data_IF_677346861574
#
_entry.id   IF_677346861574
#
_cell.length_a   1.000
_cell.length_b   1.000
_cell.length_c   1.000
_cell.angle_alpha   90.00
_cell.angle_beta   90.00
_cell.angle_gamma   90.00
#
_symmetry.space_group_name_H-M   'P 1'
#
loop_
_entity.id
_entity.type
_entity.pdbx_description
1 polymer ?
#
# COMPACT_ATOMS: atom_id res chain seq x y z
N UNK A 1 -17.90 -35.97 40.15
CA UNK A 1 -16.47 -34.48 39.53
C UNK A 1 -16.01 -35.47 38.65
N UNK A 2 -15.18 -36.44 38.34
CA UNK A 2 -14.56 -36.56 37.06
C UNK A 2 -15.53 -36.51 35.59
N UNK A 3 -17.00 -36.73 35.60
CA UNK A 3 -17.55 -36.68 34.27
C UNK A 3 -17.75 -34.92 34.38
N UNK A 4 -17.85 -34.40 35.27
CA UNK A 4 -18.02 -33.05 35.32
C UNK A 4 -16.38 -31.76 34.45
N UNK A 5 -15.34 -32.60 35.37
CA UNK A 5 -14.24 -32.02 35.26
C UNK A 5 -13.51 -32.85 33.53
N UNK A 6 -14.10 -33.51 32.88
CA UNK A 6 -14.00 -34.09 31.68
C UNK A 6 -15.32 -33.69 30.17
N UNK A 7 -16.47 -33.49 30.99
CA UNK A 7 -17.19 -31.58 29.99
C UNK A 7 -16.63 -30.04 30.04
N UNK A 8 -15.68 -29.95 31.21
CA UNK A 8 -15.14 -29.03 31.14
C UNK A 8 -13.49 -29.15 30.40
N UNK A 9 -13.04 -30.06 30.65
CA UNK A 9 -11.74 -30.13 29.49
C UNK A 9 -12.11 -30.22 28.41
N UNK A 10 -13.16 -30.81 27.84
CA UNK A 10 -13.80 -30.68 26.00
C UNK A 10 -14.14 -29.57 26.03
N UNK A 11 -15.07 -28.60 27.18
CA UNK A 11 -15.39 -27.17 26.67
C UNK A 11 -13.85 -26.55 26.51
N UNK A 12 -12.86 -26.65 27.04
CA UNK A 12 -12.15 -25.99 27.20
C UNK A 12 -10.95 -26.12 25.91
N UNK A 13 -11.13 -27.84 25.88
CA UNK A 13 -10.02 -27.77 24.23
C UNK A 13 -10.61 -27.18 23.49
N UNK A 14 -12.27 -27.37 23.40
CA UNK A 14 -12.96 -26.79 22.17
C UNK A 14 -12.44 -24.61 21.68
N UNK A 15 -12.48 -24.31 22.80
CA UNK A 15 -12.79 -22.76 23.15
C UNK A 15 -10.56 -22.32 22.37
N UNK A 16 -9.80 -23.69 22.52
CA UNK A 16 -8.43 -23.51 22.04
C UNK A 16 -8.40 -23.56 20.58
N UNK A 17 -9.43 -24.07 19.85
CA UNK A 17 -9.25 -23.86 18.14
C UNK A 17 -9.87 -23.03 18.15
N UNK A 18 -10.00 -22.24 18.56
CA UNK A 18 -11.12 -20.60 17.75
C UNK A 18 -9.90 -19.39 17.16
N UNK A 19 -9.15 -19.70 17.72
CA UNK A 19 -7.60 -19.00 17.70
C UNK A 19 -6.98 -18.89 16.97
N UNK A 20 -7.13 -20.00 15.80
CA UNK A 20 -5.53 -20.70 14.51
C UNK A 20 -6.16 -19.54 13.68
N UNK A 21 -5.19 -19.44 12.48
CA UNK A 21 -5.19 -18.60 11.53
C UNK A 21 -4.94 -19.66 10.44
N UNK A 22 -5.68 -19.86 9.47
CA UNK A 22 -5.00 -20.60 8.18
C UNK A 22 -4.35 -19.34 7.30
N UNK A 23 -2.63 -19.94 6.72
CA UNK A 23 -2.76 -18.32 5.57
C UNK A 23 -2.36 -19.40 4.49
N UNK A 24 -3.39 -19.15 3.48
CA UNK A 24 -3.20 -19.55 2.17
C UNK A 24 -1.69 -18.25 1.20
N UNK A 25 -0.50 -18.97 0.67
CA UNK A 25 0.46 -18.24 0.24
C UNK A 25 0.44 -18.48 -1.44
N UNK A 26 0.05 -17.56 -1.66
CA UNK A 26 0.09 -17.13 -3.06
C UNK A 26 1.34 -16.12 -3.46
N UNK A 27 1.49 -17.45 -4.89
CA UNK A 27 2.88 -16.13 -5.53
C UNK A 27 2.25 -15.47 -6.44
N UNK A 28 1.98 -14.00 -6.46
CA UNK A 28 1.59 -13.43 -7.32
C UNK A 28 2.50 -12.59 -8.11
N UNK A 29 2.14 -12.62 -9.81
CA UNK A 29 2.88 -12.16 -10.75
C UNK A 29 2.37 -10.97 -11.02
N UNK A 30 2.67 -9.35 -11.58
CA UNK A 30 2.25 -8.49 -12.07
C UNK A 30 2.93 -8.24 -13.23
N UNK A 31 2.78 -7.56 -14.20
CA UNK A 31 3.24 -7.06 -15.25
C UNK A 31 2.84 -5.59 -15.28
N UNK A 32 3.92 -4.64 -14.67
CA UNK A 32 4.09 -3.33 -14.29
C UNK A 32 3.82 -2.53 -15.70
N UNK A 33 4.73 -2.72 -16.59
CA UNK A 33 3.79 -2.17 -17.73
C UNK A 33 3.31 -2.79 -19.31
N UNK A 34 2.02 -3.17 -19.08
CA UNK A 34 1.51 -3.22 -20.55
C UNK A 34 1.44 -3.69 -21.85
N UNK A 35 2.46 -2.32 -21.98
CA UNK A 35 2.92 -2.09 -23.58
C UNK A 35 4.65 -2.61 -23.66
N UNK A 36 5.15 -3.23 -22.56
CA UNK A 36 6.53 -3.51 -23.06
C UNK A 36 6.82 -5.10 -22.18
N UNK A 37 7.51 -6.14 -23.17
CA UNK A 37 7.53 -7.21 -22.85
C UNK A 37 8.90 -7.43 -21.13
N UNK A 38 8.52 -6.70 -20.46
CA UNK A 38 9.10 -6.52 -18.97
C UNK A 38 9.21 -7.73 -18.30
N UNK A 39 10.35 -8.80 -17.99
CA UNK A 39 9.79 -9.83 -16.53
C UNK A 39 8.64 -9.69 -15.71
N UNK A 40 7.97 -10.50 -15.65
CA UNK A 40 6.17 -10.16 -14.75
C UNK A 40 7.47 -10.25 -13.29
N UNK A 41 7.21 -8.78 -12.61
CA UNK A 41 7.34 -8.60 -11.41
C UNK A 41 6.84 -9.70 -10.17
N UNK A 42 7.37 -10.81 -9.15
CA UNK A 42 6.62 -11.34 -8.63
C UNK A 42 6.99 -11.40 -6.55
N UNK A 43 5.72 -10.99 -5.88
CA UNK A 43 6.03 -10.91 -4.85
C UNK A 43 5.16 -12.09 -4.03
N UNK A 44 5.13 -12.30 -2.88
CA UNK A 44 4.58 -13.23 -1.76
C UNK A 44 2.83 -12.57 -1.25
N UNK A 45 2.02 -12.89 -1.66
CA UNK A 45 0.73 -12.56 -1.41
C UNK A 45 0.05 -13.44 -0.17
N UNK A 46 -0.45 -12.87 0.92
CA UNK A 46 -1.03 -14.16 1.77
C UNK A 46 -2.29 -13.87 1.93
N UNK A 47 -3.53 -14.58 1.98
CA UNK A 47 -4.88 -14.83 2.52
C UNK A 47 -4.92 -15.95 3.76
N UNK A 48 -4.95 -14.97 4.51
CA UNK A 48 -5.04 -15.38 6.26
C UNK A 48 -6.71 -15.46 6.64
N UNK A 49 -6.91 -16.84 6.80
CA UNK A 49 -8.76 -17.32 7.19
C UNK A 49 -8.68 -17.49 8.46
N UNK A 50 -9.42 -16.64 8.91
CA UNK A 50 -9.98 -16.91 10.62
C UNK A 50 -11.01 -16.97 10.86
N UNK A 51 -12.08 -18.10 11.09
CA UNK A 51 -13.02 -18.17 11.45
C UNK A 51 -13.89 -17.76 10.02
N UNK A 52 -14.69 -16.99 10.35
CA UNK A 52 -15.82 -16.06 9.27
C UNK A 52 -15.31 -15.08 8.16
N UNK A 53 -13.82 -14.47 8.29
CA UNK A 53 -13.29 -13.42 7.82
C UNK A 53 -12.16 -14.16 7.36
N UNK A 54 -11.63 -12.97 6.41
CA UNK A 54 -10.13 -13.01 5.90
C UNK A 54 -9.26 -12.03 5.51
N UNK A 55 -8.20 -11.99 5.01
CA UNK A 55 -7.00 -10.86 5.38
C UNK A 55 -6.41 -10.80 3.68
N UNK A 56 -6.24 -10.43 2.78
CA UNK A 56 -5.82 -10.31 1.90
C UNK A 56 -4.37 -9.25 2.49
N UNK A 57 -3.34 -9.60 1.80
CA UNK A 57 -2.18 -8.32 2.18
C UNK A 57 -1.06 -9.11 1.67
N UNK A 58 0.14 -7.92 0.73
CA UNK A 58 1.62 -7.99 0.82
C UNK A 58 2.51 -8.71 2.07
N UNK A 59 3.30 -9.93 1.53
CA UNK A 59 4.41 -10.03 2.24
C UNK A 59 5.42 -9.13 2.56
N UNK A 60 5.70 -8.58 1.56
CA UNK A 60 6.15 -6.77 1.49
C UNK A 60 5.97 -5.86 2.38
N UNK A 61 4.60 -5.36 2.44
CA UNK A 61 3.67 -4.29 3.10
C UNK A 61 3.70 -5.15 4.69
N UNK A 62 3.53 -6.35 5.36
CA UNK A 62 3.60 -7.34 6.48
C UNK A 62 4.87 -6.74 6.97
N UNK A 63 6.04 -7.10 6.50
CA UNK A 63 6.87 -7.04 7.01
C UNK A 63 7.36 -5.25 7.30
N UNK A 64 7.22 -4.21 5.84
CA UNK A 64 7.16 -3.03 6.06
C UNK A 64 6.82 -2.42 7.43
N UNK A 65 5.15 -2.69 7.47
CA UNK A 65 4.72 -2.44 9.01
C UNK A 65 5.14 -3.10 9.90
N UNK A 66 5.35 -4.24 9.95
CA UNK A 66 5.89 -5.15 11.36
C UNK A 66 7.13 -4.80 11.90
N UNK A 67 8.37 -4.41 10.65
CA UNK A 67 9.57 -3.46 11.15
C UNK A 67 9.31 -1.82 11.61
N UNK A 68 8.52 -1.69 11.13
CA UNK A 68 8.02 0.17 11.30
C UNK A 68 7.71 0.59 12.30
N UNK A 69 6.22 -0.50 12.68
CA UNK A 69 5.87 -0.32 14.16
C UNK A 69 6.53 -1.05 15.38
N UNK A 70 7.86 -2.16 15.07
CA UNK A 70 9.14 -2.63 16.04
C UNK A 70 9.67 -0.81 16.51
N UNK A 71 9.83 -0.02 15.28
CA UNK A 71 10.86 0.93 15.79
C UNK A 71 10.24 2.15 16.36
N UNK A 72 8.89 2.21 16.18
CA UNK A 72 8.09 3.32 16.75
C UNK A 72 7.89 3.14 18.38
N UNK A 73 8.01 1.65 18.55
CA UNK A 73 8.05 1.20 19.97
C UNK A 73 9.50 1.64 20.89
N UNK A 74 10.78 1.42 20.04
CA UNK A 74 11.88 1.64 20.75
C UNK A 74 12.24 3.24 21.31
N UNK A 75 11.24 3.67 20.05
CA UNK A 75 11.66 5.28 19.78
C UNK A 75 10.64 6.23 21.31
N UNK A 76 9.53 5.37 22.01
CA UNK A 76 9.33 5.37 23.05
C UNK A 76 9.83 5.31 24.10
N UNK A 77 10.18 3.82 24.09
CA UNK A 77 11.06 3.55 25.35
C UNK A 77 12.69 4.54 25.65
N UNK A 78 13.19 4.68 24.26
CA UNK A 78 13.96 5.97 24.44
C UNK A 78 13.48 7.31 24.84
N UNK A 79 13.62 7.84 25.99
CA UNK A 79 12.60 9.22 25.82
C UNK A 79 13.57 9.94 25.13
N UNK A 80 14.41 9.82 23.94
CA UNK A 80 15.84 10.42 23.19
C UNK A 80 15.01 10.85 22.08
N UNK A 81 14.70 12.24 21.74
CA UNK A 81 14.21 12.83 20.63
C UNK A 81 15.30 12.86 19.57
N UNK A 82 16.15 12.16 18.93
CA UNK A 82 16.43 11.87 18.02
C UNK A 82 16.04 11.03 16.87
N UNK A 83 15.66 12.45 16.01
CA UNK A 83 15.41 11.96 14.71
C UNK A 83 16.90 11.07 13.95
N UNK A 84 16.48 9.77 14.46
CA UNK A 84 17.70 8.98 14.01
C UNK A 84 16.95 8.76 12.34
N UNK A 85 17.58 9.26 11.77
CA UNK A 85 16.95 8.97 10.02
C UNK A 85 17.27 7.78 9.07
N UNK A 86 16.42 7.04 9.25
CA UNK A 86 15.98 5.71 8.98
C UNK A 86 16.55 5.12 7.84
N UNK A 87 17.33 6.33 6.89
CA UNK A 87 18.78 6.05 5.99
C UNK A 87 19.83 5.55 6.74
N UNK A 88 20.25 5.89 8.22
CA UNK A 88 21.23 5.49 8.61
C UNK A 88 21.33 4.29 9.25
N UNK A 89 20.00 3.71 9.65
CA UNK A 89 20.22 2.35 9.95
C UNK A 89 19.99 0.91 9.09
N UNK A 90 20.32 1.37 7.88
CA UNK A 90 20.38 0.38 6.67
C UNK A 90 18.91 -0.58 6.45
N UNK A 91 17.65 0.08 7.12
CA UNK A 91 16.84 -0.83 6.34
C UNK A 91 16.17 -0.32 5.33
N UNK A 92 16.22 0.82 4.68
CA UNK A 92 15.85 0.82 3.36
C UNK A 92 16.92 0.29 2.02
N UNK A 93 17.32 -0.52 2.35
CA UNK A 93 18.56 -0.93 1.58
C UNK A 93 18.22 -2.98 1.25
N UNK A 94 16.90 -3.10 1.98
CA UNK A 94 16.56 -4.22 2.18
C UNK A 94 15.19 -5.03 2.02
N UNK A 95 14.38 -3.59 2.36
CA UNK A 95 13.02 -3.85 1.86
C UNK A 95 12.09 -3.31 0.26
N UNK A 96 11.74 -4.76 -0.10
CA UNK A 96 11.35 -4.36 -1.67
C UNK A 96 9.95 -3.99 -1.52
N UNK A 97 9.85 -2.63 -2.43
CA UNK A 97 8.68 -2.51 -2.06
C UNK A 97 7.52 -3.38 -2.23
N UNK A 98 6.39 -2.73 -1.79
CA UNK A 98 5.42 -3.83 -2.05
C UNK A 98 4.21 -3.03 -3.02
N UNK A 99 4.13 -4.42 -4.18
CA UNK A 99 3.11 -4.45 -5.12
C UNK A 99 2.20 -3.66 -4.63
N UNK A 100 1.52 -3.89 -3.31
CA UNK A 100 0.28 -3.75 -2.65
C UNK A 100 0.90 -3.22 -1.59
N UNK A 101 0.94 -2.09 -1.52
CA UNK A 101 0.55 -1.05 0.24
C UNK A 101 -0.74 -0.95 0.41
N UNK A 102 -1.75 -1.67 -0.18
CA UNK A 102 -3.05 -1.50 0.46
C UNK A 102 -3.36 -3.15 1.42
N UNK A 103 -4.36 -3.38 2.03
CA UNK A 103 -4.44 -5.01 2.38
C UNK A 103 -6.19 -4.59 1.92
N UNK A 104 -7.08 -6.02 1.76
CA UNK A 104 -8.48 -6.48 1.61
C UNK A 104 -8.94 -7.39 2.89
N UNK A 105 -9.53 -6.81 3.53
CA UNK A 105 -10.43 -7.85 4.54
C UNK A 105 -12.02 -8.14 3.94
N UNK A 106 -12.42 -9.70 3.89
CA UNK A 106 -13.81 -10.17 3.54
C UNK A 106 -14.34 -10.51 5.18
N UNK A 107 -15.52 -10.47 4.62
CA UNK A 107 -16.47 -11.35 5.72
C UNK A 107 -17.43 -12.07 4.55
N UNK A 108 -16.78 -13.61 4.93
CA UNK A 108 -17.04 -14.96 3.96
C UNK A 108 -18.66 -15.07 3.87
N UNK A 109 -19.45 -14.92 5.07
CA UNK A 109 -20.75 -15.25 5.34
C UNK A 109 -21.76 -14.10 4.45
N UNK A 110 -21.19 -12.80 4.78
CA UNK A 110 -22.13 -11.80 4.22
C UNK A 110 -21.56 -11.27 2.75
N UNK A 111 -20.54 -11.93 1.95
CA UNK A 111 -19.99 -12.11 1.20
C UNK A 111 -19.78 -10.37 0.97
N UNK A 112 -19.36 -9.87 1.80
CA UNK A 112 -18.50 -8.62 2.25
C UNK A 112 -16.94 -8.32 1.88
N UNK A 113 -16.52 -6.95 0.99
CA UNK A 113 -15.44 -6.96 1.06
C UNK A 113 -15.21 -5.79 0.97
N UNK A 114 -13.92 -5.56 1.99
CA UNK A 114 -13.31 -3.82 2.37
C UNK A 114 -11.83 -4.07 1.63
N UNK A 115 -11.67 -3.17 0.99
CA UNK A 115 -10.71 -2.27 0.58
C UNK A 115 -9.43 -1.19 1.88
N UNK A 116 -8.53 -1.20 2.18
CA UNK A 116 -8.38 -0.64 2.83
C UNK A 116 -6.89 0.04 2.44
N UNK A 117 -6.32 1.22 2.67
CA UNK A 117 -5.50 1.89 2.40
C UNK A 117 -4.53 2.91 3.39
N UNK A 118 -3.49 3.22 3.56
CA UNK A 118 -3.00 4.17 4.53
C UNK A 118 -2.46 5.73 3.49
N UNK A 119 -2.74 6.59 3.69
CA UNK A 119 -2.22 8.04 3.38
C UNK A 119 -2.18 8.61 4.25
N UNK A 120 -0.65 9.68 4.47
CA UNK A 120 -0.71 10.39 5.52
C UNK A 120 -0.91 10.09 6.99
N UNK A 121 -0.48 8.56 7.09
CA UNK A 121 -0.40 7.88 8.70
C UNK A 121 -1.96 7.85 8.71
N UNK A 122 -3.25 7.92 8.34
CA UNK A 122 -4.68 7.46 8.50
C UNK A 122 -4.80 6.80 7.75
N UNK A 123 -5.82 5.66 8.00
CA UNK A 123 -6.36 4.72 7.73
C UNK A 123 -7.83 5.55 6.36
N UNK A 124 -7.55 4.98 5.63
CA UNK A 124 -8.78 5.48 4.70
C UNK A 124 -9.54 4.04 4.13
N UNK A 125 -10.85 3.73 4.04
CA UNK A 125 -11.49 2.32 3.13
C UNK A 125 -12.77 2.38 2.59
N UNK A 126 -12.96 1.55 1.98
CA UNK A 126 -14.14 1.71 1.33
C UNK A 126 -15.06 0.31 1.14
N UNK A 127 -16.63 -0.56 1.31
CA UNK A 127 -16.89 -1.47 0.88
C UNK A 127 -17.11 -1.45 -0.50
N UNK A 128 -17.04 -2.57 -1.13
CA UNK A 128 -16.69 -2.99 -2.57
C UNK A 128 -18.40 -3.46 -2.92
N UNK A 129 -18.67 -2.40 -3.52
CA UNK A 129 -20.09 -2.31 -4.23
C UNK A 129 -20.56 -3.13 -5.27
N UNK A 130 -19.63 -3.58 -6.44
CA UNK A 130 -20.00 -4.72 -7.36
C UNK A 130 -19.54 -5.94 -6.93
N UNK A 131 -20.76 -6.44 -7.65
CA UNK A 131 -20.75 -7.76 -7.28
C UNK A 131 -20.08 -9.15 -8.16
N UNK A 132 -19.29 -10.13 -7.49
CA UNK A 132 -18.84 -10.86 -8.42
C UNK A 132 -19.56 -11.67 -8.91
N UNK A 133 -19.93 -11.68 -10.61
CA UNK A 133 -21.06 -12.40 -10.87
C UNK A 133 -20.33 -14.04 -11.58
N UNK A 134 -19.76 -14.77 -11.12
CA UNK A 134 -19.01 -15.99 -11.65
C UNK A 134 -19.46 -16.68 -12.69
N UNK A 135 -19.67 -17.02 -13.53
CA UNK A 135 -19.76 -17.87 -14.84
C UNK A 135 -19.17 -19.08 -14.36
N UNK A 136 -19.61 -20.37 -13.55
CA UNK A 136 -18.72 -21.53 -13.66
C UNK A 136 -19.10 -22.65 -14.79
N UNK A 137 -17.64 -23.06 -14.95
CA UNK A 137 -17.97 -23.93 -16.41
C UNK A 137 -17.51 -25.37 -15.77
N UNK A 138 -18.04 -27.07 -17.10
CA UNK A 138 -18.05 -28.36 -15.96
C UNK A 138 -16.14 -28.31 -16.59
N UNK A 139 -15.33 -27.74 -16.67
CA UNK A 139 -14.16 -27.68 -17.31
C UNK A 139 -13.39 -27.73 -15.51
N UNK A 140 -12.64 -28.94 -15.63
CA UNK A 140 -11.92 -29.70 -14.38
C UNK A 140 -10.26 -30.10 -14.82
N UNK A 141 -9.61 -29.12 -13.90
CA UNK A 141 -8.31 -29.80 -14.33
C UNK A 141 -7.30 -29.77 -13.02
N UNK A 142 -6.21 -30.62 -12.67
CA UNK A 142 -5.22 -30.26 -11.32
C UNK A 142 -4.42 -28.73 -11.73
N UNK A 143 -5.12 -28.16 -10.64
CA UNK A 143 -4.20 -26.81 -10.89
C UNK A 143 -3.90 -27.09 -9.65
N UNK A 144 -1.96 -26.35 -9.07
CA UNK A 144 -1.59 -26.84 -7.99
C UNK A 144 -1.53 -27.83 -6.76
N UNK A 145 -1.76 -28.54 -7.97
CA UNK A 145 -1.80 -29.65 -6.81
C UNK A 145 -3.39 -30.24 -6.62
N UNK A 146 -4.13 -29.34 -6.77
CA UNK A 146 -5.58 -29.41 -6.42
C UNK A 146 -6.37 -29.84 -7.60
N UNK A 147 -7.99 -30.97 -7.51
CA UNK A 147 -8.22 -31.62 -8.04
C UNK A 147 -9.24 -29.41 -8.32
N UNK A 148 -9.91 -28.83 -9.49
CA UNK A 148 -9.58 -27.98 -9.38
C UNK A 148 -11.17 -27.95 -10.65
N UNK A 149 -11.90 -26.53 -10.47
CA UNK A 149 -12.94 -26.15 -11.68
C UNK A 149 -12.77 -24.94 -11.95
N UNK A 150 -13.36 -25.17 -13.25
CA UNK A 150 -12.94 -23.12 -14.33
C UNK A 150 -13.47 -22.42 -14.06
N UNK A 151 -13.67 -21.43 -13.11
CA UNK A 151 -14.32 -19.90 -13.37
C UNK A 151 -14.54 -18.94 -13.67
N UNK A 152 -15.24 -18.31 -14.37
CA UNK A 152 -15.12 -16.72 -15.23
C UNK A 152 -15.55 -15.68 -14.66
N UNK A 153 -15.09 -13.98 -14.38
CA UNK A 153 -16.14 -13.06 -13.98
C UNK A 153 -15.19 -12.07 -14.75
N UNK A 154 -16.14 -11.36 -15.16
CA UNK A 154 -15.78 -9.79 -15.55
C UNK A 154 -15.43 -8.82 -14.08
N UNK A 155 -14.48 -8.32 -14.13
CA UNK A 155 -14.48 -7.32 -13.13
C UNK A 155 -13.53 -6.26 -12.98
N UNK A 156 -13.41 -5.31 -12.77
CA UNK A 156 -12.62 -3.89 -12.34
C UNK A 156 -12.48 -3.95 -13.78
N UNK A 157 -12.64 -4.01 -15.07
CA UNK A 157 -12.23 -3.80 -16.17
C UNK A 157 -11.93 -4.94 -17.17
N UNK A 158 -11.32 -6.26 -16.48
CA UNK A 158 -10.81 -7.27 -16.82
C UNK A 158 -11.76 -8.28 -17.09
N UNK A 159 -11.32 -9.57 -17.29
CA UNK A 159 -11.61 -10.74 -17.76
C UNK A 159 -11.09 -11.72 -17.07
N UNK A 160 -11.06 -11.88 -15.28
CA UNK A 160 -10.55 -12.61 -15.01
C UNK A 160 -11.08 -14.36 -15.14
N UNK A 161 -10.02 -15.22 -15.30
CA UNK A 161 -10.10 -16.95 -15.17
C UNK A 161 -9.68 -17.15 -13.71
N UNK A 162 -10.54 -18.11 -13.28
CA UNK A 162 -10.11 -18.70 -11.65
C UNK A 162 -10.35 -20.24 -11.98
N UNK A 163 -9.52 -20.56 -10.97
CA UNK A 163 -9.92 -21.67 -11.01
C UNK A 163 -9.76 -22.46 -9.02
N UNK A 164 -10.70 -22.91 -8.91
CA UNK A 164 -11.11 -23.33 -7.70
C UNK A 164 -11.21 -25.03 -6.99
N UNK A 165 -10.94 -24.59 -5.80
CA UNK A 165 -11.27 -26.24 -5.58
C UNK A 165 -12.07 -26.72 -4.29
N UNK A 166 -12.81 -27.95 -4.50
CA UNK A 166 -13.97 -27.85 -3.37
C UNK A 166 -13.56 -28.73 -2.80
N UNK A 167 -11.82 -29.11 -2.55
CA UNK A 167 -11.26 -30.01 -1.76
C UNK A 167 -11.04 -28.95 0.05
N UNK A 168 -11.01 -27.77 -0.57
CA UNK A 168 -11.24 -26.51 0.25
C UNK A 168 -12.08 -25.72 0.30
N UNK A 169 -12.99 -26.22 1.40
CA UNK A 169 -14.30 -25.91 1.19
C UNK A 169 -14.64 -24.23 1.96
N UNK A 170 -13.87 -23.59 1.54
CA UNK A 170 -13.62 -22.24 1.82
C UNK A 170 -14.18 -21.15 0.58
N UNK A 171 -15.22 -20.27 0.54
CA UNK A 171 -16.10 -19.29 -0.46
C UNK A 171 -14.90 -17.86 -0.83
N UNK A 172 -13.61 -18.44 -0.58
CA UNK A 172 -12.70 -17.31 -0.39
C UNK A 172 -11.42 -17.42 -1.71
N UNK A 173 -10.50 -16.43 -2.15
CA UNK A 173 -9.85 -16.30 -3.04
C UNK A 173 -8.78 -15.11 -2.40
N UNK A 174 -7.35 -14.67 -3.67
CA UNK A 174 -6.57 -13.47 -3.29
C UNK A 174 -7.45 -12.53 -3.96
N UNK A 175 -6.84 -11.21 -3.60
CA UNK A 175 -7.55 -9.94 -3.51
C UNK A 175 -9.18 -9.47 -3.11
N UNK A 176 -9.78 -9.33 -4.35
CA UNK A 176 -10.86 -9.39 -4.18
C UNK A 176 -12.07 -10.17 -4.41
N UNK A 177 -11.30 -11.71 -4.84
CA UNK A 177 -12.37 -12.65 -5.20
C UNK A 177 -12.69 -13.71 -4.12
N UNK A 178 -14.08 -13.78 -3.99
CA UNK A 178 -14.22 -14.77 -3.17
C UNK A 178 -15.93 -14.85 -4.02
N UNK A 179 -16.73 -16.07 -3.57
CA UNK A 179 -18.13 -16.55 -3.87
C UNK A 179 -18.27 -17.45 -4.66
N UNK A 180 -17.16 -18.18 -4.96
CA UNK A 180 -16.90 -19.68 -5.34
C UNK A 180 -17.45 -20.77 -4.45
N UNK A 181 -17.63 -21.87 -4.79
CA UNK A 181 -18.24 -22.55 -4.02
C UNK A 181 -16.67 -23.92 -3.13
N UNK A 182 -15.70 -23.43 -3.31
CA UNK A 182 -14.64 -23.66 -3.32
C UNK A 182 -13.02 -22.46 -3.63
N UNK A 183 -12.10 -22.74 -2.42
CA UNK A 183 -11.02 -21.84 -2.49
C UNK A 183 -10.32 -21.53 -3.82
N UNK A 184 -10.11 -20.33 -4.12
CA UNK A 184 -9.34 -20.29 -5.84
C UNK A 184 -8.11 -20.38 -5.40
N UNK A 185 -7.16 -21.68 -6.09
CA UNK A 185 -5.88 -22.04 -5.84
C UNK A 185 -5.29 -20.87 -7.41
N UNK A 186 -6.00 -20.83 -8.23
CA UNK A 186 -5.43 -20.11 -9.17
C UNK A 186 -6.51 -19.02 -9.94
N UNK A 187 -5.40 -17.91 -10.25
CA UNK A 187 -6.62 -16.69 -10.95
C UNK A 187 -6.16 -15.72 -12.06
N UNK A 188 -6.20 -15.47 -12.83
CA UNK A 188 -4.93 -15.18 -13.54
C UNK A 188 -6.63 -13.70 -14.44
N UNK A 189 -5.71 -12.94 -14.93
CA UNK A 189 -6.04 -11.94 -16.38
C UNK A 189 -6.25 -12.68 -17.32
N UNK A 190 -7.29 -11.64 -18.47
CA UNK A 190 -7.11 -12.50 -19.87
C UNK A 190 -5.83 -11.75 -20.66
N UNK A 191 -5.34 -11.08 -19.99
CA UNK A 191 -4.05 -10.32 -20.88
C UNK A 191 -3.13 -11.38 -20.07
N UNK A 192 -2.61 -11.62 -18.92
CA UNK A 192 -1.32 -12.12 -18.02
C UNK A 192 -0.93 -11.20 -17.18
N UNK A 193 -1.54 -9.66 -17.59
CA UNK A 193 -0.69 -8.99 -16.38
C UNK A 193 -0.96 -9.34 -14.84
N UNK A 194 -2.21 -9.86 -14.52
CA UNK A 194 -1.60 -9.92 -13.35
C UNK A 194 -2.13 -11.72 -12.66
N UNK A 195 -1.36 -12.58 -12.10
CA UNK A 195 -1.52 -14.07 -11.77
C UNK A 195 -1.18 -14.46 -10.27
N UNK A 196 -1.78 -14.76 -9.90
CA UNK A 196 -1.91 -15.40 -8.49
C UNK A 196 -2.36 -17.00 -8.39
N UNK A 197 -0.77 -17.71 -8.22
CA UNK A 197 -1.05 -18.83 -8.00
C UNK A 197 -0.79 -19.47 -6.37
N UNK A 198 -1.84 -20.19 -6.17
CA UNK A 198 -1.26 -21.07 -4.72
C UNK A 198 -0.25 -21.90 -4.30
N UNK A 199 0.90 -21.71 -4.13
CA UNK A 199 2.00 -22.34 -3.41
C UNK A 199 1.63 -22.95 -2.29
N UNK A 200 1.20 -22.41 -0.95
CA UNK A 200 1.27 -23.53 0.02
C UNK A 200 0.19 -22.88 1.35
N UNK A 201 -0.10 -23.75 1.80
CA UNK A 201 -0.78 -23.40 2.76
C UNK A 201 -0.40 -23.86 4.30
N UNK A 202 -0.23 -22.91 5.25
CA UNK A 202 -0.04 -23.19 6.87
C UNK A 202 -0.95 -22.73 8.09
N UNK A 203 -0.58 -23.28 9.01
CA UNK A 203 -1.01 -22.63 9.95
C UNK A 203 -0.13 -21.85 10.74
N UNK A 204 -0.94 -20.22 11.12
CA UNK A 204 0.00 -19.39 12.24
C UNK A 204 -0.84 -19.41 13.37
N UNK A 205 0.01 -19.00 14.65
CA UNK A 205 -0.73 -18.68 15.44
C UNK A 205 -0.45 -17.15 15.79
N UNK A 206 -1.43 -16.55 15.83
CA UNK A 206 -1.93 -14.82 15.90
C UNK A 206 -1.60 -14.60 14.50
N UNK A 207 -2.02 -14.99 13.26
CA UNK A 207 -2.26 -14.66 12.02
C UNK A 207 -2.45 -13.04 12.08
N UNK A 208 -1.34 -12.04 12.18
CA UNK A 208 -1.89 -10.91 12.51
C UNK A 208 -2.54 -9.87 11.68
N UNK A 209 -3.78 -10.28 12.78
CA UNK A 209 -5.09 -8.97 12.06
C UNK A 209 -4.59 -7.57 11.80
N UNK A 210 -4.57 -7.09 10.84
CA UNK A 210 -4.46 -5.47 10.74
C UNK A 210 -5.48 -4.92 11.68
N UNK A 211 -5.06 -4.06 12.21
CA UNK A 211 -5.73 -3.52 13.49
C UNK A 211 -6.26 -2.62 12.40
N UNK A 212 -7.54 -2.57 12.38
CA UNK A 212 -8.35 -1.31 11.72
C UNK A 212 -8.71 0.00 12.69
N UNK A 213 -8.17 1.17 12.23
CA UNK A 213 -7.85 2.43 13.54
C UNK A 213 -9.03 2.71 14.02
N UNK A 214 -9.17 3.61 15.04
CA UNK A 214 -11.07 4.01 15.35
C UNK A 214 -10.93 5.20 14.92
N UNK A 215 -10.07 5.85 14.17
CA UNK A 215 -10.19 6.98 13.54
C UNK A 215 -10.26 6.88 11.43
N UNK A 216 -10.07 5.55 11.00
CA UNK A 216 -10.18 5.57 9.63
C UNK A 216 -11.52 5.83 9.08
N UNK A 217 -11.01 6.63 7.96
CA UNK A 217 -12.19 7.46 6.87
C UNK A 217 -12.64 6.17 6.38
N UNK A 218 -14.07 6.35 5.95
CA UNK A 218 -15.00 5.40 5.76
C UNK A 218 -15.13 6.61 4.08
N UNK A 219 -15.35 6.03 3.45
CA UNK A 219 -15.31 6.31 1.80
C UNK A 219 -15.69 5.94 0.75
N UNK A 220 -16.60 5.95 -0.34
CA UNK A 220 -17.51 5.34 -1.61
C UNK A 220 -15.95 4.94 -2.46
N UNK A 221 -16.38 3.69 -3.01
CA UNK A 221 -15.35 3.40 -4.19
C UNK A 221 -14.87 4.13 -5.04
N UNK A 222 -16.15 4.94 -5.51
CA UNK A 222 -15.89 5.86 -6.90
C UNK A 222 -14.93 7.29 -6.01
N UNK A 223 -15.67 7.44 -4.80
CA UNK A 223 -14.88 9.15 -4.30
C UNK A 223 -13.48 8.55 -3.43
N UNK A 224 -13.05 7.45 -3.44
CA UNK A 224 -11.63 7.00 -2.74
C UNK A 224 -10.54 7.71 -3.03
N UNK A 225 -10.46 7.76 -4.10
CA UNK A 225 -9.32 8.53 -5.03
C UNK A 225 -9.39 10.15 -4.42
N UNK A 226 -10.19 10.36 -4.53
CA UNK A 226 -10.28 12.13 -4.19
C UNK A 226 -10.15 12.08 -2.66
N UNK A 227 -10.66 11.07 -2.01
CA UNK A 227 -10.73 11.43 -0.25
C UNK A 227 -9.54 11.30 -0.03
N UNK A 228 -8.87 10.42 -0.58
CA UNK A 228 -7.35 9.57 -0.37
C UNK A 228 -6.44 11.13 -0.96
N UNK A 229 -6.73 11.62 -2.07
CA UNK A 229 -5.91 12.82 -2.45
C UNK A 229 -6.39 14.16 -1.13
N UNK A 230 -7.43 14.16 -0.92
CA UNK A 230 -8.09 15.45 0.29
C UNK A 230 -7.15 15.14 1.65
N UNK A 231 -7.13 13.83 1.95
CA UNK A 231 -6.43 13.66 3.22
C UNK A 231 -4.70 13.88 3.09
N UNK A 232 -4.04 13.71 2.01
CA UNK A 232 -2.80 13.96 1.44
C UNK A 232 -2.10 15.48 1.72
N UNK A 233 -3.36 15.95 0.74
CA UNK A 233 -3.14 17.67 0.97
C UNK A 233 -3.26 18.34 2.44
N UNK A 234 -3.95 17.75 3.00
CA UNK A 234 -4.76 18.02 4.52
C UNK A 234 -3.64 17.92 5.64
N UNK A 235 -2.92 16.76 5.08
CA UNK A 235 -1.49 16.72 6.23
C UNK A 235 -0.33 17.39 5.72
N UNK A 236 -0.29 17.39 4.36
CA UNK A 236 1.04 18.64 4.31
C UNK A 236 0.42 20.16 4.55
N UNK A 237 -0.41 20.26 4.44
CA UNK A 237 -0.77 21.70 5.19
C UNK A 237 -0.53 21.93 6.82
N UNK A 238 -1.09 20.79 7.31
CA UNK A 238 -0.76 20.96 8.52
C UNK A 238 0.45 20.07 8.73
N UNK A 239 1.58 19.97 8.08
CA UNK A 239 3.08 19.86 8.32
C UNK A 239 3.76 21.03 7.99
N UNK A 240 3.18 22.18 6.89
CA UNK A 240 3.67 23.30 6.66
C UNK A 240 2.95 24.13 7.43
N UNK A 241 2.04 24.11 8.69
CA UNK A 241 1.82 25.44 9.24
C UNK A 241 2.61 25.08 10.72
N UNK A 242 2.40 23.55 11.19
CA UNK A 242 3.79 23.34 11.75
C UNK A 242 4.83 23.17 12.21
N UNK A 243 5.44 23.17 11.02
CA UNK A 243 7.20 23.77 10.73
C UNK A 243 7.40 24.82 11.06
N UNK A 244 6.65 26.15 11.05
CA UNK A 244 7.20 27.40 11.37
C UNK A 244 6.69 28.37 12.63
N UNK A 245 7.10 27.62 13.68
CA UNK A 245 7.20 28.38 15.29
C UNK A 245 9.02 28.54 15.42
N UNK A 246 9.51 28.23 14.84
CA UNK A 246 11.14 29.41 14.33
C UNK A 246 11.04 30.38 14.06
N UNK A 247 11.10 31.55 14.95
CA UNK A 247 10.37 32.56 15.23
C UNK A 247 10.74 33.82 13.84
N UNK A 248 9.51 34.29 13.47
CA UNK A 248 10.01 35.81 12.91
C UNK A 248 11.20 36.67 13.62
N UNK A 249 12.24 37.01 12.59
CA UNK A 249 12.95 37.60 13.12
C UNK A 249 12.13 38.98 12.84
N UNK A 250 11.71 39.47 14.05
CA UNK A 250 10.93 41.09 14.45
C UNK A 250 12.26 42.04 13.59
N UNK A 251 12.00 42.14 12.49
CA UNK A 251 12.33 43.50 11.95
C UNK A 251 11.18 44.90 12.29
N UNK A 252 11.18 45.16 13.40
CA UNK A 252 11.49 46.14 14.29
C UNK A 252 12.05 47.39 13.68
N UNK A 253 10.88 48.54 13.18
CA UNK A 253 10.98 49.67 12.64
C UNK A 253 12.48 50.23 13.42
N UNK A 254 13.13 51.03 13.00
CA UNK A 254 13.94 52.10 13.56
C UNK A 254 13.99 53.27 12.27
N UNK A 255 13.53 53.96 12.86
CA UNK A 255 13.24 55.50 12.13
C UNK A 255 14.42 56.29 12.43
N UNK A 256 14.64 56.96 10.74
CA UNK A 256 15.46 58.09 11.48
C UNK A 256 15.43 59.17 10.03
N UNK A 257 15.35 60.32 9.96
CA UNK A 257 14.90 61.53 9.30
C UNK A 257 15.51 61.95 8.22
N UNK A 258 14.65 62.26 7.13
CA UNK A 258 14.68 63.70 6.44
C UNK A 258 16.50 64.24 5.94
N UNK A 259 16.03 64.41 4.94
CA UNK A 259 16.97 65.65 4.05
C UNK A 259 17.58 65.50 2.78
N UNK A 260 17.48 66.12 1.86
CA UNK A 260 17.86 67.16 1.06
C UNK A 260 18.48 66.67 -0.36
N UNK A 261 17.27 67.24 -1.48
CA UNK A 261 18.05 67.89 -2.92
C UNK A 261 19.27 67.24 -3.58
N UNK A 262 18.73 67.86 -5.04
CA UNK A 262 19.54 68.08 -6.06
C UNK A 262 20.43 67.05 -6.79
N UNK A 263 20.30 66.17 -7.76
CA UNK A 263 20.11 66.84 -9.09
C UNK A 263 21.46 67.13 -10.14
N UNK A 264 21.04 66.49 -11.23
CA UNK A 264 22.11 66.74 -12.61
C UNK A 264 22.03 65.40 -13.87
N UNK A 265 21.53 66.11 -14.93
CA UNK A 265 21.57 65.28 -16.01
C UNK A 265 23.10 64.65 -16.03
N UNK A 266 23.36 63.83 -17.12
CA UNK A 266 23.86 63.78 -18.60
C UNK A 266 24.08 62.57 -19.17
N UNK A 267 23.95 62.97 -20.62
CA UNK A 267 23.81 62.37 -22.24
C UNK A 267 25.27 61.71 -22.55
N UNK A 268 25.48 60.87 -23.15
CA UNK A 268 26.40 60.60 -24.74
C UNK A 268 27.53 58.95 -24.10
N UNK A 269 27.72 58.11 -24.32
CA UNK A 269 27.44 58.17 -26.03
C UNK A 269 28.83 57.37 -27.06
N UNK A 270 28.71 56.71 -27.39
CA UNK A 270 29.24 55.48 -28.52
C UNK A 270 30.81 55.02 -28.28
N UNK A 271 30.79 53.98 -28.87
CA UNK A 271 32.52 53.70 -29.80
C UNK A 271 32.66 52.21 -28.89
N UNK A 272 32.66 50.84 -29.68
CA UNK A 272 33.16 50.26 -30.85
C UNK A 272 34.88 49.50 -29.90
N UNK A 273 34.59 48.32 -30.52
CA UNK A 273 35.48 47.28 -30.70
C UNK A 273 36.28 46.91 -29.82
N UNK A 274 36.97 44.97 -29.78
CA UNK A 274 37.47 44.27 -30.31
C UNK A 274 38.70 43.72 -29.26
N UNK A 275 38.42 42.37 -29.03
CA UNK A 275 39.21 41.19 -29.02
C UNK A 275 40.39 40.49 -28.68
N UNK A 276 40.12 39.17 -27.67
CA UNK A 276 41.35 38.33 -27.46
C UNK A 276 40.81 37.58 -26.25
N UNK A 277 40.89 36.12 -26.28
CA UNK A 277 41.26 35.41 -26.45
C UNK A 277 41.27 34.88 -24.88
N UNK A 278 41.29 33.40 -24.86
CA UNK A 278 41.50 32.28 -24.27
C UNK A 278 42.08 32.11 -22.53
N UNK A 279 41.42 31.77 -22.18
CA UNK A 279 41.87 31.46 -20.46
C UNK A 279 41.28 30.28 -20.00
N UNK A 280 41.49 28.83 -19.98
CA UNK A 280 40.89 27.60 -19.21
C UNK A 280 40.67 28.00 -18.20
N UNK A 281 39.42 27.37 -17.41
CA UNK A 281 38.93 26.73 -15.88
C UNK A 281 37.97 25.82 -16.49
N UNK A 282 38.36 24.75 -15.46
CA UNK A 282 37.48 23.54 -16.19
C UNK A 282 35.68 23.64 -14.79
N UNK A 283 34.96 22.99 -15.35
CA UNK A 283 33.47 22.82 -14.87
C UNK A 283 33.23 22.59 -13.83
N UNK A 284 32.36 23.68 -12.70
CA UNK A 284 32.04 23.26 -11.10
C UNK A 284 30.68 22.96 -11.36
N UNK A 285 30.46 21.51 -11.59
CA UNK A 285 28.84 21.23 -11.69
C UNK A 285 28.44 21.44 -10.37
N UNK A 286 27.06 21.74 -10.15
CA UNK A 286 26.55 22.72 -9.02
C UNK A 286 24.92 22.48 -9.64
N UNK A 287 24.66 21.33 -10.31
CA UNK A 287 22.73 21.17 -10.35
C UNK A 287 22.31 20.77 -9.65
N UNK A 288 21.64 21.44 -8.58
CA UNK A 288 20.83 21.26 -7.20
C UNK A 288 19.23 20.52 -8.49
N UNK A 289 20.02 19.28 -8.40
CA UNK A 289 18.25 18.87 -9.04
C UNK A 289 17.33 18.13 -7.48
N UNK A 290 16.74 19.14 -7.68
CA UNK A 290 15.25 19.30 -6.86
C UNK A 290 14.80 18.17 -7.41
N UNK A 291 15.09 16.62 -7.01
CA UNK A 291 13.93 15.41 -6.80
C UNK A 291 12.90 15.64 -6.36
N UNK A 292 11.98 16.16 -7.81
CA UNK A 292 10.80 16.06 -7.57
C UNK A 292 10.37 14.22 -7.58
N UNK A 293 9.88 14.13 -6.39
CA UNK A 293 9.46 12.81 -6.29
C UNK A 293 8.08 13.02 -6.77
N UNK A 294 8.06 12.24 -8.10
CA UNK A 294 6.22 12.46 -8.60
C UNK A 294 5.78 10.99 -7.80
N UNK A 295 5.43 11.61 -6.74
CA UNK A 295 4.38 11.08 -5.88
C UNK A 295 3.26 10.24 -7.38
N UNK A 296 3.44 9.02 -7.88
CA UNK A 296 2.21 9.00 -8.87
C UNK A 296 1.12 8.38 -7.75
N UNK A 297 -0.26 9.19 -7.61
CA UNK A 297 -1.19 8.72 -7.06
C UNK A 297 -1.35 7.58 -7.11
N UNK A 298 -0.99 6.79 -6.15
CA UNK A 298 -1.40 5.11 -6.09
C UNK A 298 -2.55 4.58 -7.00
N UNK A 299 -2.75 4.63 -8.11
CA UNK A 299 -3.74 4.06 -8.54
C UNK A 299 -3.94 2.53 -8.45
N UNK A 300 -4.78 2.14 -8.27
CA UNK A 300 -4.82 0.49 -7.98
C UNK A 300 -5.10 -0.44 -8.94
N UNK A 301 -3.56 -0.46 -9.71
CA UNK A 301 -3.33 -1.12 -11.28
C UNK A 301 -3.89 -2.23 -11.61
N UNK A 302 -4.65 -3.02 -10.64
CA UNK A 302 -5.45 -4.19 -11.15
C UNK A 302 -6.76 -3.47 -11.67
N UNK A 303 -7.42 -2.87 -11.51
CA UNK A 303 -8.46 -2.37 -11.85
C UNK A 303 -8.46 -1.56 -12.85
N UNK A 304 -9.17 -1.58 -14.20
CA UNK A 304 -9.31 -0.61 -14.96
C UNK A 304 -10.77 0.26 -14.84
N UNK A 305 -10.26 1.65 -15.44
CA UNK A 305 -11.31 2.83 -15.38
C UNK A 305 -12.71 2.25 -16.07
#
# INVERSE_FOLDING_TARGET
>A
MKKKLFVFALLFLLTMSYGQTTRYIYETSVNPDSINLVSLKTEKTFLDVKANRSLFISENKLIKDSLFSAFKLKEKEDNTKQEKDLSKVGVKKHIEPAFFEYFITKNIPEQKVYYYDKVAGKQIYYQEDRPLKWEISDVTEKQNGYLSQKAVVNFGGRIWTAWFTKEIAISDGPYKFSGLPGLIVKLEDDKGDYKFDLVKKITVQNGFEEQISSDAKQSTRIAFNGDKAALELEFVKNKRLGGNEGGMPDFGGGGRHGGGMRGGNHQGGGGMSHKGMNGNDAPMQGTSENVFFKNTVSENPIELK
#
